data_IF_568084381771
#
_entry.id   IF_568084381771
#
_cell.length_a   1.000
_cell.length_b   1.000
_cell.length_c   1.000
_cell.angle_alpha   90.00
_cell.angle_beta   90.00
_cell.angle_gamma   90.00
#
_symmetry.space_group_name_H-M   'P 1'
#
loop_
_entity.id
_entity.type
_entity.pdbx_description
1 polymer ?
#
# COMPACT_ATOMS: atom_id res chain seq x y z
N UNK A 1 2.52 -17.14 -26.89
CA UNK A 1 1.28 -16.22 -26.58
C UNK A 1 1.21 -16.04 -25.39
N UNK A 2 1.84 -16.87 -24.31
CA UNK A 2 2.02 -16.58 -22.73
C UNK A 2 3.07 -15.47 -22.49
N UNK A 3 4.07 -15.63 -23.73
CA UNK A 3 5.29 -14.31 -23.16
C UNK A 3 4.02 -12.84 -23.36
N UNK A 4 3.33 -13.08 -24.69
CA UNK A 4 2.82 -11.61 -24.55
C UNK A 4 1.76 -11.27 -23.55
N UNK A 5 1.29 -12.04 -22.67
CA UNK A 5 0.31 -11.38 -22.13
C UNK A 5 1.41 -10.84 -20.48
N UNK A 6 1.79 -11.63 -20.39
CA UNK A 6 2.97 -11.85 -19.54
C UNK A 6 3.52 -10.04 -19.64
N UNK A 7 4.31 -10.11 -20.46
CA UNK A 7 5.13 -8.69 -21.20
C UNK A 7 3.35 -7.53 -21.16
N UNK A 8 2.60 -7.60 -21.58
CA UNK A 8 1.34 -6.27 -21.29
C UNK A 8 1.08 -6.27 -19.65
N UNK A 9 1.00 -7.35 -18.71
CA UNK A 9 0.84 -6.99 -17.09
C UNK A 9 2.06 -6.19 -16.90
N UNK A 10 3.02 -6.79 -17.58
CA UNK A 10 4.52 -5.70 -16.73
C UNK A 10 4.67 -4.51 -17.11
N UNK A 11 4.04 -4.71 -18.21
CA UNK A 11 4.09 -2.91 -18.71
C UNK A 11 3.12 -1.98 -18.28
N UNK A 12 1.68 -2.57 -17.95
CA UNK A 12 0.48 -2.02 -17.78
C UNK A 12 1.18 -1.67 -15.90
N UNK A 13 1.67 -2.71 -14.98
CA UNK A 13 2.02 -2.64 -13.79
C UNK A 13 3.28 -1.42 -13.73
N UNK A 14 4.46 -1.10 -14.52
CA UNK A 14 5.10 -0.55 -14.68
C UNK A 14 4.66 0.99 -14.86
N UNK A 15 3.53 1.11 -16.10
CA UNK A 15 3.02 2.27 -16.31
C UNK A 15 2.20 3.01 -15.16
N UNK A 16 1.55 2.51 -14.38
CA UNK A 16 1.01 2.66 -13.10
C UNK A 16 1.82 3.06 -12.23
N UNK A 17 3.17 2.35 -11.72
CA UNK A 17 4.00 2.83 -10.87
C UNK A 17 4.77 3.97 -11.06
N UNK A 18 5.40 4.20 -12.75
CA UNK A 18 5.96 5.30 -12.72
C UNK A 18 4.94 6.69 -12.90
N UNK A 19 4.20 6.50 -12.95
CA UNK A 19 3.35 8.16 -13.32
C UNK A 19 2.23 8.19 -12.02
N UNK A 20 2.44 7.59 -11.45
CA UNK A 20 1.39 7.75 -10.07
C UNK A 20 1.66 8.09 -8.89
N UNK A 21 2.96 8.37 -8.49
CA UNK A 21 3.30 8.49 -7.09
C UNK A 21 3.54 10.44 -7.20
N UNK A 22 3.51 10.84 -6.11
CA UNK A 22 3.74 12.14 -5.40
C UNK A 22 4.52 12.44 -5.82
N UNK A 23 4.71 13.52 -6.37
CA UNK A 23 6.15 13.81 -6.47
C UNK A 23 7.58 13.77 -5.65
N UNK A 24 8.71 13.22 -5.86
CA UNK A 24 9.33 13.69 -4.58
C UNK A 24 9.33 12.52 -3.67
N UNK A 25 8.49 11.60 -3.53
CA UNK A 25 7.88 10.41 -2.45
C UNK A 25 7.86 9.42 -3.62
N UNK A 26 7.96 8.32 -2.37
CA UNK A 26 7.54 6.72 -3.02
C UNK A 26 5.33 6.43 -2.32
N UNK A 27 4.95 7.87 -2.33
CA UNK A 27 3.45 7.58 -2.08
C UNK A 27 2.71 7.38 -3.14
N UNK A 28 1.96 6.60 -3.36
CA UNK A 28 1.36 6.55 -4.51
C UNK A 28 -0.16 7.43 -4.46
N UNK A 29 -0.30 8.12 -5.44
CA UNK A 29 -1.32 9.23 -5.74
C UNK A 29 -2.72 8.58 -5.41
N UNK A 30 -4.21 9.60 -4.98
CA UNK A 30 -5.40 8.46 -4.67
C UNK A 30 -5.91 7.71 -5.60
N UNK A 31 -5.52 7.97 -6.78
CA UNK A 31 -6.45 7.32 -8.01
C UNK A 31 -5.33 6.36 -7.76
N UNK A 32 -4.19 6.15 -8.11
CA UNK A 32 -3.37 4.92 -8.24
C UNK A 32 -3.70 4.16 -7.03
N UNK A 33 -3.42 4.74 -6.13
CA UNK A 33 -3.82 3.71 -4.91
C UNK A 33 -4.80 2.97 -4.68
N UNK A 34 -5.93 3.74 -4.96
CA UNK A 34 -7.61 3.60 -4.54
C UNK A 34 -7.85 1.92 -5.96
N UNK A 35 -7.01 2.25 -6.89
CA UNK A 35 -7.21 1.20 -8.42
C UNK A 35 -6.39 0.02 -7.40
N UNK A 36 -5.09 0.39 -6.91
CA UNK A 36 -4.13 -0.88 -6.42
C UNK A 36 -4.93 -1.81 -5.27
N UNK A 37 -5.80 -1.05 -4.38
CA UNK A 37 -6.16 -1.47 -3.49
C UNK A 37 -7.69 -2.23 -4.02
N UNK A 38 -8.20 -1.94 -4.96
CA UNK A 38 -9.52 -2.26 -5.11
C UNK A 38 -9.08 -3.66 -6.11
N UNK A 39 -7.83 -3.60 -6.60
CA UNK A 39 -7.52 -4.98 -7.16
C UNK A 39 -6.69 -6.00 -6.20
N UNK A 40 -6.11 -5.51 -4.87
CA UNK A 40 -6.06 -6.30 -3.87
C UNK A 40 -7.19 -7.30 -3.17
N UNK A 41 -8.15 -6.04 -3.13
CA UNK A 41 -9.43 -6.68 -2.38
C UNK A 41 -10.27 -7.57 -2.80
N UNK A 42 -10.24 -7.35 -4.58
CA UNK A 42 -11.02 -8.32 -5.33
C UNK A 42 -10.48 -9.78 -5.34
N UNK A 43 -9.37 -9.86 -5.58
CA UNK A 43 -8.13 -10.92 -5.54
C UNK A 43 -8.68 -12.02 -4.01
N UNK A 44 -8.98 -10.67 -2.48
CA UNK A 44 -9.23 -11.61 -1.43
C UNK A 44 -10.74 -12.26 -1.49
N UNK A 45 -11.42 -11.30 -2.07
CA UNK A 45 -12.53 -11.61 -2.20
C UNK A 45 -12.58 -13.19 -2.79
N UNK A 46 -11.90 -12.99 -4.01
CA UNK A 46 -11.96 -14.80 -4.77
C UNK A 46 -10.96 -15.44 -4.37
N UNK A 47 -10.07 -15.09 -2.87
CA UNK A 47 -9.10 -16.35 -1.95
C UNK A 47 -7.83 -16.38 -3.08
N UNK A 48 -7.67 -15.34 -3.67
CA UNK A 48 -6.35 -15.88 -4.57
C UNK A 48 -5.36 -15.50 -3.93
N UNK A 49 -5.42 -14.32 -2.45
CA UNK A 49 -4.39 -13.62 -1.98
C UNK A 49 -5.43 -12.93 -0.95
N UNK A 50 -4.02 -12.99 0.37
CA UNK A 50 -4.54 -11.83 1.28
C UNK A 50 -4.14 -10.54 1.18
N UNK A 51 -4.27 -9.53 1.32
CA UNK A 51 -3.97 -8.48 2.07
C UNK A 51 -4.39 -7.37 3.24
N UNK A 52 -4.21 -6.44 3.82
CA UNK A 52 -4.55 -5.87 4.69
C UNK A 52 -3.69 -4.07 4.60
N UNK A 53 -4.79 -3.65 4.92
CA UNK A 53 -4.40 -2.28 4.87
C UNK A 53 -4.31 -1.35 6.07
N UNK A 54 -3.47 -1.05 6.53
CA UNK A 54 -2.91 -0.25 7.67
C UNK A 54 -3.02 1.51 7.69
N UNK A 55 -3.79 2.05 8.11
CA UNK A 55 -3.61 3.66 8.16
C UNK A 55 -3.02 4.13 9.42
N UNK A 56 -2.49 4.99 8.36
CA UNK A 56 -1.72 5.81 9.41
C UNK A 56 -2.47 7.34 9.75
N UNK A 57 -2.01 7.18 11.54
CA UNK A 57 -3.07 8.30 12.07
C UNK A 57 -2.37 9.20 11.95
N UNK A 58 -1.14 9.23 12.80
CA UNK A 58 -0.49 10.83 12.89
C UNK A 58 1.30 10.15 13.04
N UNK A 59 2.04 11.10 12.56
CA UNK A 59 3.36 10.96 12.56
C UNK A 59 4.21 12.18 12.96
N UNK A 60 5.06 12.67 13.72
CA UNK A 60 5.83 14.11 13.66
C UNK A 60 6.48 14.08 12.45
N UNK A 61 6.32 13.67 11.61
CA UNK A 61 7.52 13.46 10.29
C UNK A 61 6.42 14.01 9.05
N UNK A 62 7.04 14.62 8.26
CA UNK A 62 6.81 15.47 6.68
C UNK A 62 5.71 14.03 5.95
N UNK A 63 5.86 14.03 5.34
CA UNK A 63 4.78 13.08 4.16
C UNK A 63 5.88 12.38 3.80
N UNK A 64 6.71 12.88 3.14
CA UNK A 64 7.97 12.39 2.40
C UNK A 64 8.84 11.69 3.61
N UNK A 65 9.01 12.23 4.79
CA UNK A 65 9.96 11.47 5.31
C UNK A 65 9.15 9.94 5.93
N UNK A 66 8.05 10.54 6.33
CA UNK A 66 6.93 9.22 6.53
C UNK A 66 6.96 7.97 5.93
N UNK A 67 6.72 8.60 4.14
CA UNK A 67 6.73 7.72 3.50
C UNK A 67 8.63 6.77 3.04
N UNK A 68 9.73 7.44 3.30
CA UNK A 68 10.48 7.19 3.31
C UNK A 68 10.65 5.93 4.72
N UNK A 69 10.42 6.41 5.71
CA UNK A 69 10.51 5.64 6.82
C UNK A 69 9.51 4.06 6.79
N UNK A 70 8.22 4.43 6.24
CA UNK A 70 7.42 2.83 5.94
C UNK A 70 8.07 2.27 5.02
N UNK A 71 8.48 2.55 4.34
CA UNK A 71 9.36 1.77 2.86
C UNK A 71 10.52 0.64 3.82
N UNK A 72 11.13 1.75 4.54
CA UNK A 72 12.52 0.53 5.33
C UNK A 72 11.68 -0.53 6.03
N UNK A 73 10.75 -0.17 6.64
CA UNK A 73 10.00 -0.66 7.24
C UNK A 73 9.10 -2.05 6.64
N UNK A 74 8.69 -1.95 5.48
CA UNK A 74 7.95 -2.81 4.36
C UNK A 74 8.85 -3.51 3.78
N UNK A 75 8.24 -4.44 3.12
CA UNK A 75 8.55 -5.40 1.93
C UNK A 75 8.63 -4.63 0.96
N UNK A 76 9.05 -4.87 -0.30
CA UNK A 76 9.44 -4.11 -1.73
C UNK A 76 8.01 -4.45 -2.11
N UNK A 77 7.05 -5.66 -2.13
CA UNK A 77 5.73 -5.90 -2.47
C UNK A 77 4.66 -5.34 -1.86
N UNK A 78 5.12 -4.40 -0.35
CA UNK A 78 4.34 -3.76 -0.03
C UNK A 78 4.20 -2.28 -0.91
N UNK A 79 3.20 -1.49 -0.63
CA UNK A 79 2.55 -0.02 -0.65
C UNK A 79 2.26 1.14 0.31
N UNK A 80 3.18 2.21 0.19
CA UNK A 80 2.31 3.17 0.46
C UNK A 80 1.67 3.84 -0.45
N UNK A 81 0.39 4.61 0.23
CA UNK A 81 -0.53 5.50 -0.79
C UNK A 81 -1.48 6.57 -0.03
N UNK A 82 -2.17 7.44 -0.32
CA UNK A 82 -2.92 8.59 0.02
C UNK A 82 -4.13 7.77 -0.62
N UNK A 83 -5.31 8.61 0.24
CA UNK A 83 -6.81 8.62 -0.54
C UNK A 83 -7.07 10.26 -0.50
N UNK A 84 -7.99 10.11 -1.23
CA UNK A 84 -8.65 11.43 -1.81
C UNK A 84 -8.71 12.53 -0.21
N UNK A 85 -8.97 11.86 1.26
CA UNK A 85 -9.02 12.77 2.61
C UNK A 85 -7.29 12.82 2.92
N UNK A 86 -6.46 12.69 2.49
CA UNK A 86 -5.09 13.18 2.49
C UNK A 86 -4.21 12.07 3.32
N UNK A 87 -5.51 10.74 3.26
CA UNK A 87 -4.68 10.06 4.96
C UNK A 87 -3.55 9.16 4.36
N UNK A 88 -2.31 8.80 5.14
CA UNK A 88 -1.55 8.06 4.19
C UNK A 88 -1.78 6.59 5.13
N UNK A 89 -1.49 5.53 4.06
CA UNK A 89 -2.07 4.07 4.04
C UNK A 89 -0.72 3.18 3.81
N UNK A 90 -0.67 2.48 4.34
CA UNK A 90 0.39 1.36 3.86
C UNK A 90 -0.77 -0.18 3.53
N UNK A 91 -0.40 -0.44 2.34
CA UNK A 91 -0.81 -1.84 1.92
C UNK A 91 -0.30 -2.92 1.69
N UNK A 92 0.10 -4.16 2.85
CA UNK A 92 0.59 -5.20 3.07
C UNK A 92 -0.11 -6.08 2.18
N UNK A 93 0.75 -6.56 0.91
CA UNK A 93 0.55 -7.51 -0.25
C UNK A 93 0.72 -9.20 0.92
N UNK A 94 -0.09 -9.95 0.04
CA UNK A 94 0.17 -11.13 0.85
C UNK A 94 0.13 -11.35 2.23
N UNK A 95 -0.50 -10.48 2.85
CA UNK A 95 -0.54 -10.55 4.41
C UNK A 95 -1.96 -10.91 5.07
N UNK A 96 -2.26 -11.66 5.73
CA UNK A 96 -3.43 -11.71 6.96
C UNK A 96 -3.27 -10.61 8.03
N UNK A 97 -4.70 -10.29 8.69
CA UNK A 97 -5.12 -9.71 9.58
C UNK A 97 -3.86 -9.95 10.47
N UNK A 98 -3.69 -11.11 10.79
CA UNK A 98 -2.79 -11.20 11.66
C UNK A 98 -1.40 -10.56 11.85
N UNK A 99 -0.90 -11.59 10.95
CA UNK A 99 0.70 -11.56 10.25
C UNK A 99 0.47 -9.41 10.42
N UNK A 100 -0.30 -8.79 9.98
CA UNK A 100 -0.44 -7.65 10.05
C UNK A 100 -0.02 -6.68 11.39
N UNK A 101 -0.77 -7.40 12.07
CA UNK A 101 -0.79 -6.98 13.75
C UNK A 101 0.95 -6.94 13.87
N UNK A 102 1.89 -7.90 13.56
CA UNK A 102 3.58 -7.86 13.56
C UNK A 102 3.86 -6.45 13.09
N UNK A 103 3.25 -6.37 11.98
CA UNK A 103 3.69 -4.83 10.97
C UNK A 103 3.23 -3.79 11.83
N UNK A 104 2.25 -3.57 12.44
CA UNK A 104 1.77 -2.30 13.25
C UNK A 104 2.10 -2.15 14.36
N UNK A 105 2.84 -3.47 15.11
CA UNK A 105 3.30 -3.00 16.22
C UNK A 105 4.75 -2.29 16.15
N UNK A 106 5.52 -2.77 14.58
CA UNK A 106 7.18 -2.55 14.60
C UNK A 106 6.63 -0.82 13.97
N UNK A 107 5.64 -0.09 13.00
CA UNK A 107 5.39 1.32 12.98
C UNK A 107 5.23 1.58 14.67
N UNK A 108 4.17 1.33 15.03
CA UNK A 108 4.54 1.73 16.06
C UNK A 108 5.51 2.34 17.08
N UNK A 109 6.08 1.12 17.22
CA UNK A 109 7.90 1.36 18.16
C UNK A 109 8.83 2.45 17.05
N UNK A 110 8.22 2.69 15.86
CA UNK A 110 9.10 3.78 15.15
C UNK A 110 8.87 4.90 15.71
N UNK A 111 7.80 5.26 15.81
CA UNK A 111 7.01 6.29 16.93
C UNK A 111 5.74 6.77 15.48
N UNK A 112 5.12 5.74 14.80
CA UNK A 112 4.14 5.82 13.97
C UNK A 112 2.53 5.53 15.23
N UNK A 113 1.50 6.29 15.06
CA UNK A 113 0.34 6.07 15.31
C UNK A 113 -0.40 5.70 14.03
N UNK A 114 -0.89 4.08 14.23
CA UNK A 114 -1.34 3.75 13.07
C UNK A 114 -2.33 2.51 13.29
N UNK A 115 -3.65 2.06 12.71
CA UNK A 115 -4.80 1.65 12.83
C UNK A 115 -4.92 0.78 11.81
N UNK A 116 -5.21 -1.05 11.85
CA UNK A 116 -5.55 -1.84 10.77
C UNK A 116 -6.72 -1.83 10.30
N UNK A 117 -7.08 -1.24 9.24
CA UNK A 117 -8.77 -1.76 8.40
C UNK A 117 -9.14 -2.56 8.41
N UNK A 118 -9.98 -3.13 9.05
CA UNK A 118 -11.12 -4.02 8.63
C UNK A 118 -11.70 -3.76 7.46
N UNK A 119 -12.47 -2.52 7.47
CA UNK A 119 -13.90 -2.38 6.32
C UNK A 119 -13.28 -1.50 5.86
N UNK A 120 -12.76 -1.79 4.38
CA UNK A 120 -12.48 -0.80 3.50
C UNK A 120 -13.28 -0.62 2.59
N UNK A 121 -13.93 0.47 2.38
CA UNK A 121 -14.90 1.04 1.51
C UNK A 121 -13.57 2.25 0.08
N UNK A 122 -13.72 1.42 -1.48
CA UNK A 122 -12.92 2.22 -2.24
C UNK A 122 -13.80 1.89 -3.47
#
# INVERSE_FOLDING_TARGET
LIQNAVLRANRYMSALQEQRYIEGTNILEPEAFRSLVKAYLHAREKQLTECTLIQIISSDLTREEAGQKLAKLMRQSDYVGVFEDGRIYALLANTSAKDAQLVEKRFREEGFQCEIQEDIAV
#
